data_IF_400737517147
#
_entry.id   IF_400737517147
#
_cell.length_a   1.000
_cell.length_b   1.000
_cell.length_c   1.000
_cell.angle_alpha   90.00
_cell.angle_beta   90.00
_cell.angle_gamma   90.00
#
_symmetry.space_group_name_H-M   'P 1'
#
loop_
_entity.id
_entity.type
_entity.pdbx_description
1 polymer ?
#
# COMPACT_ATOMS: atom_id res chain seq x y z
N UNK A 1 -12.52 -2.37 -26.65
CA UNK A 1 -11.64 -3.27 -27.11
C UNK A 1 -9.93 -3.07 -27.19
N UNK A 2 -9.56 -3.91 -26.43
CA UNK A 2 -8.24 -4.00 -25.97
C UNK A 2 -7.57 -5.47 -26.85
N UNK A 3 -6.19 -5.31 -27.23
CA UNK A 3 -5.68 -6.03 -27.26
C UNK A 3 -4.27 -6.38 -26.47
N UNK A 4 -3.96 -7.66 -25.85
CA UNK A 4 -3.05 -7.91 -24.53
C UNK A 4 -1.98 -8.77 -25.46
N UNK A 5 -0.85 -8.67 -24.87
CA UNK A 5 0.71 -8.70 -25.87
C UNK A 5 1.30 -8.69 -24.69
N UNK A 6 2.76 -9.55 -24.88
CA UNK A 6 3.61 -9.53 -24.31
C UNK A 6 4.83 -8.01 -24.47
N UNK A 7 5.30 -7.59 -22.78
CA UNK A 7 6.08 -6.51 -23.61
C UNK A 7 6.82 -6.66 -24.20
N UNK A 8 7.57 -7.39 -24.32
CA UNK A 8 8.90 -7.67 -25.25
C UNK A 8 8.55 -7.46 -26.60
N UNK A 9 7.26 -7.88 -27.16
CA UNK A 9 6.72 -7.24 -28.51
C UNK A 9 6.64 -5.93 -28.46
N UNK A 10 6.39 -4.79 -27.72
CA UNK A 10 5.76 -3.56 -28.27
C UNK A 10 7.77 -2.60 -27.77
N UNK A 11 8.50 -3.23 -27.15
CA UNK A 11 9.47 -2.97 -26.99
C UNK A 11 9.97 -1.64 -28.13
N UNK A 12 10.49 -0.30 -28.00
CA UNK A 12 10.51 0.37 -29.22
C UNK A 12 9.31 0.39 -30.48
N UNK A 13 8.68 -0.23 -30.44
CA UNK A 13 7.37 -0.02 -31.16
C UNK A 13 5.86 1.09 -30.83
N UNK A 14 5.76 0.88 -29.53
CA UNK A 14 4.88 1.37 -28.58
C UNK A 14 5.41 2.78 -28.17
N UNK A 15 5.15 4.02 -27.63
CA UNK A 15 5.61 4.81 -26.96
C UNK A 15 4.69 5.86 -26.27
N UNK A 16 3.50 4.86 -25.94
CA UNK A 16 2.22 5.02 -24.80
C UNK A 16 2.75 4.69 -23.86
N UNK A 17 1.56 5.16 -22.88
CA UNK A 17 1.10 4.70 -21.31
C UNK A 17 0.94 3.46 -21.66
N UNK A 18 2.08 1.84 -20.94
CA UNK A 18 1.94 1.08 -21.24
C UNK A 18 1.64 0.41 -19.49
N UNK A 19 0.06 0.14 -19.67
CA UNK A 19 -0.76 -0.63 -18.68
C UNK A 19 -0.37 -2.37 -18.39
N UNK A 20 -0.28 -2.35 -17.41
CA UNK A 20 0.54 -4.20 -17.24
C UNK A 20 -0.56 -4.94 -16.33
N UNK A 21 -0.51 -6.49 -16.93
CA UNK A 21 -1.58 -6.87 -16.41
C UNK A 21 -1.01 -7.63 -15.22
N UNK A 22 -1.56 -8.24 -14.22
CA UNK A 22 -0.84 -9.01 -13.06
C UNK A 22 0.38 -10.02 -13.56
N UNK A 23 -0.04 -10.89 -14.35
CA UNK A 23 0.46 -11.56 -15.08
C UNK A 23 1.58 -11.18 -16.01
N UNK A 24 1.79 -9.79 -15.90
CA UNK A 24 3.05 -9.08 -16.83
C UNK A 24 2.99 -8.85 -18.13
N UNK A 25 2.02 -9.12 -18.58
CA UNK A 25 1.48 -9.19 -20.31
C UNK A 25 1.26 -7.29 -19.99
N UNK A 26 1.05 -6.69 -21.45
CA UNK A 26 0.64 -5.11 -21.74
C UNK A 26 -0.59 -5.27 -22.13
N UNK A 27 -1.72 -4.46 -21.76
CA UNK A 27 -3.09 -4.34 -22.32
C UNK A 27 -2.48 -2.96 -23.21
N UNK A 28 -3.18 -2.81 -24.66
CA UNK A 28 -3.08 -1.55 -25.12
C UNK A 28 -4.63 -1.04 -25.91
N UNK A 29 -5.31 -0.26 -25.87
CA UNK A 29 -6.68 0.15 -26.68
C UNK A 29 -5.95 -0.68 -28.26
N UNK A 30 -6.84 -1.23 -28.87
CA UNK A 30 -7.01 -2.11 -30.35
C UNK A 30 -6.89 -0.29 -31.46
N UNK A 31 -6.88 1.04 -30.74
CA UNK A 31 -6.73 2.06 -31.53
C UNK A 31 -5.16 2.42 -31.78
N UNK A 32 -4.23 1.43 -30.46
CA UNK A 32 -2.87 1.96 -30.74
C UNK A 32 -2.40 0.94 -31.51
N UNK A 33 -3.04 0.18 -31.77
CA UNK A 33 -2.25 -1.16 -32.64
C UNK A 33 -2.07 -0.58 -34.26
N UNK A 34 -2.16 0.99 -34.72
CA UNK A 34 -2.24 1.46 -35.82
C UNK A 34 -1.00 1.83 -35.78
N UNK A 35 0.07 2.11 -34.55
CA UNK A 35 0.96 2.74 -34.39
C UNK A 35 1.88 1.95 -34.08
N UNK A 36 1.35 0.44 -33.70
CA UNK A 36 2.60 -0.56 -33.48
C UNK A 36 2.82 -1.70 -34.89
N UNK A 37 1.66 -1.72 -35.32
CA UNK A 37 2.12 -2.74 -37.07
C UNK A 37 1.28 -4.02 -36.56
N UNK A 38 1.98 -4.71 -37.38
CA UNK A 38 1.05 -6.19 -36.89
C UNK A 38 2.21 -6.83 -36.02
N UNK A 39 0.94 -7.55 -35.09
CA UNK A 39 1.76 -8.49 -34.01
C UNK A 39 1.23 -9.64 -34.25
N UNK A 40 1.69 -11.00 -33.82
CA UNK A 40 1.23 -12.61 -33.56
C UNK A 40 1.07 -12.62 -32.25
N UNK A 41 0.50 -13.71 -31.90
CA UNK A 41 -0.17 -14.43 -30.63
C UNK A 41 -0.17 -12.87 -29.37
N UNK A 42 -1.33 -13.02 -29.94
CA UNK A 42 -1.92 -11.69 -29.78
C UNK A 42 -3.12 -12.13 -28.80
N UNK A 43 -4.08 -11.74 -27.20
CA UNK A 43 -5.25 -11.65 -27.22
C UNK A 43 -6.15 -10.30 -27.44
N UNK A 44 -7.35 -10.46 -27.57
CA UNK A 44 -7.94 -9.78 -27.84
C UNK A 44 -9.34 -9.66 -26.73
N UNK A 45 -9.41 -8.84 -26.00
CA UNK A 45 -10.57 -8.28 -24.88
C UNK A 45 -11.74 -7.20 -25.89
N UNK A 46 -13.20 -8.04 -25.91
CA UNK A 46 -14.04 -7.16 -26.44
C UNK A 46 -14.30 -5.65 -25.64
N UNK A 47 -13.97 -5.47 -24.15
CA UNK A 47 -14.97 -5.05 -23.86
C UNK A 47 -14.33 -4.27 -22.51
N UNK A 48 -14.13 -3.09 -22.24
CA UNK A 48 -13.36 -2.56 -20.57
C UNK A 48 -14.31 -3.60 -19.24
N UNK A 49 -14.96 -3.70 -19.38
CA UNK A 49 -15.59 -4.65 -18.49
C UNK A 49 -14.68 -5.99 -18.18
N UNK A 50 -15.05 -6.93 -19.22
CA UNK A 50 -14.05 -7.76 -19.53
C UNK A 50 -12.20 -7.85 -19.03
N UNK A 51 -12.09 -6.54 -19.47
CA UNK A 51 -10.48 -6.40 -18.68
C UNK A 51 -10.51 -6.45 -17.26
N UNK A 52 -11.55 -5.67 -17.21
CA UNK A 52 -11.63 -5.18 -15.43
C UNK A 52 -11.24 -6.64 -14.46
N UNK A 53 -12.62 -7.63 -15.16
CA UNK A 53 -12.83 -8.90 -14.21
C UNK A 53 -11.59 -9.87 -14.49
N UNK A 54 -10.89 -9.49 -15.61
CA UNK A 54 -9.51 -10.27 -15.78
C UNK A 54 -8.51 -10.25 -15.23
N UNK A 55 -8.09 -8.37 -14.51
CA UNK A 55 -7.20 -7.98 -13.98
C UNK A 55 -7.79 -8.74 -12.31
N UNK A 56 -8.87 -8.23 -12.05
CA UNK A 56 -9.22 -8.84 -10.70
C UNK A 56 -9.27 -9.88 -10.51
N UNK A 57 -9.58 -10.91 -11.10
CA UNK A 57 -9.05 -12.26 -10.95
C UNK A 57 -7.69 -12.91 -10.50
N UNK A 58 -6.50 -12.08 -11.95
CA UNK A 58 -5.98 -12.04 -11.97
C UNK A 58 -5.02 -11.88 -10.47
N UNK A 59 -5.50 -10.81 -10.15
CA UNK A 59 -4.72 -10.54 -8.88
C UNK A 59 -5.62 -11.42 -7.41
N UNK A 60 -6.89 -11.85 -7.53
CA UNK A 60 -6.99 -12.93 -6.20
C UNK A 60 -6.82 -13.70 -6.54
N UNK A 61 -6.47 -14.43 -7.63
CA UNK A 61 -5.61 -16.06 -7.83
C UNK A 61 -3.83 -15.48 -7.43
N UNK A 62 -3.50 -14.50 -7.47
CA UNK A 62 -2.04 -14.05 -6.50
C UNK A 62 -1.94 -13.94 -5.61
N UNK A 63 -3.48 -13.50 -4.39
CA UNK A 63 -3.60 -12.78 -3.51
C UNK A 63 -3.87 -14.52 -2.79
N UNK A 64 -4.23 -15.44 -3.50
CA UNK A 64 -5.45 -16.60 -2.42
C UNK A 64 -4.20 -17.77 -2.35
N UNK A 65 -3.11 -17.30 -1.95
CA UNK A 65 -1.76 -17.54 -1.58
C UNK A 65 -1.41 -17.35 0.21
N UNK A 66 -1.55 -16.05 0.45
CA UNK A 66 -1.48 -15.33 1.65
C UNK A 66 -2.75 -15.64 2.63
N UNK A 67 -2.44 -17.32 3.27
CA UNK A 67 -3.38 -17.58 4.50
C UNK A 67 -2.32 -17.42 5.15
N UNK A 68 -2.18 -15.71 5.24
CA UNK A 68 -1.53 -15.21 7.15
C UNK A 68 -1.90 -14.95 8.04
N UNK A 69 -2.63 -16.32 8.59
CA UNK A 69 -3.02 -16.13 9.98
C UNK A 69 -1.90 -16.37 10.99
N UNK A 70 -1.58 -15.39 12.09
CA UNK A 70 -1.04 -15.41 13.13
C UNK A 70 -2.10 -14.54 14.40
N UNK A 71 -3.82 -14.85 14.49
CA UNK A 71 -3.83 -14.28 15.68
C UNK A 71 -3.42 -13.32 16.58
N UNK A 72 -3.40 -12.43 16.17
CA UNK A 72 -2.89 -11.12 16.46
C UNK A 72 -3.87 -9.64 16.17
N UNK A 73 -5.26 -9.82 16.54
CA UNK A 73 -5.68 -8.81 15.84
C UNK A 73 -6.30 -8.22 17.32
N UNK A 74 -5.53 -7.17 17.38
CA UNK A 74 -6.23 -5.84 18.85
C UNK A 74 -6.55 -5.02 17.84
N UNK A 75 -7.90 -5.02 17.59
CA UNK A 75 -8.95 -3.70 16.79
C UNK A 75 -8.74 -2.04 17.49
N UNK A 76 -8.99 -1.19 16.47
CA UNK A 76 -8.73 0.34 16.94
C UNK A 76 -9.76 0.82 17.80
N UNK A 77 -9.82 0.35 19.33
CA UNK A 77 -10.40 1.68 20.15
C UNK A 77 -9.76 2.38 20.73
N UNK A 78 -9.53 3.84 20.55
CA UNK A 78 -10.44 4.60 21.21
C UNK A 78 -9.57 5.33 22.63
N UNK A 79 -9.43 6.39 23.42
CA UNK A 79 -9.00 6.88 24.11
C UNK A 79 -9.68 6.35 25.12
N UNK A 80 -9.04 6.28 26.41
CA UNK A 80 -9.21 5.96 27.74
C UNK A 80 -7.71 5.92 28.95
N UNK A 81 -8.35 7.05 29.61
CA UNK A 81 -7.22 7.36 30.85
C UNK A 81 -6.44 5.65 31.57
N UNK A 82 -5.24 6.44 31.84
CA UNK A 82 -4.46 5.40 32.46
C UNK A 82 -4.67 6.55 34.00
N UNK A 83 -5.88 5.65 34.90
CA UNK A 83 -6.19 6.05 36.05
C UNK A 83 -6.23 5.01 36.81
N UNK A 84 -6.07 4.94 38.52
CA UNK A 84 -4.78 4.99 39.00
C UNK A 84 -5.16 3.81 40.12
N UNK A 85 -4.33 2.54 40.62
CA UNK A 85 -3.71 2.48 41.84
C UNK A 85 -3.68 0.70 42.20
N UNK A 86 -2.66 0.35 41.56
CA UNK A 86 -1.53 -0.90 41.80
C UNK A 86 -0.45 0.00 43.08
N UNK A 87 -1.16 -0.29 44.38
CA UNK A 87 -0.58 0.25 45.55
C UNK A 87 -0.67 -1.09 46.12
N UNK A 88 0.47 -1.69 47.30
CA UNK A 88 1.06 -2.42 48.09
C UNK A 88 2.66 -2.40 48.68
N UNK A 89 2.87 -1.24 49.32
CA UNK A 89 3.83 -1.72 50.40
C UNK A 89 4.75 -2.23 50.50
N UNK A 90 6.45 -1.24 50.57
CA UNK A 90 6.92 0.15 51.34
C UNK A 90 8.52 -0.50 51.63
N UNK A 91 9.10 0.16 52.51
CA UNK A 91 9.05 1.68 52.99
C UNK A 91 10.48 2.57 53.22
N UNK A 92 10.10 3.92 52.64
CA UNK A 92 11.26 5.14 53.31
C UNK A 92 10.88 6.52 52.44
N UNK A 93 10.20 7.05 52.84
CA UNK A 93 10.36 8.64 52.68
C UNK A 93 10.73 8.96 53.73
N UNK A 94 11.77 10.01 54.10
CA UNK A 94 11.07 11.51 53.33
C UNK A 94 11.34 12.39 53.05
N UNK A 95 10.88 13.47 52.22
CA UNK A 95 10.58 14.64 52.14
C UNK A 95 11.40 16.26 51.92
N UNK A 96 11.14 16.85 50.99
CA UNK A 96 11.34 18.08 51.57
C UNK A 96 12.42 18.60 51.01
N UNK A 97 12.75 19.22 49.98
CA UNK A 97 12.60 21.39 50.27
C UNK A 97 12.78 21.94 49.00
N UNK A 98 12.07 22.78 48.96
CA UNK A 98 11.96 24.02 47.82
C UNK A 98 13.00 24.85 48.52
N UNK A 99 13.66 25.16 47.13
CA UNK A 99 14.59 26.56 47.32
C UNK A 99 14.56 27.43 46.03
N UNK A 100 13.72 28.40 46.55
CA UNK A 100 14.00 29.39 45.95
C UNK A 100 15.49 29.89 45.87
N UNK A 101 15.84 31.04 44.88
CA UNK A 101 17.32 31.25 45.14
C UNK A 101 17.94 32.13 44.00
N UNK A 102 16.76 33.86 43.32
CA UNK A 102 18.21 34.53 43.70
C UNK A 102 19.02 34.92 42.36
N UNK A 103 18.33 35.71 41.78
CA UNK A 103 18.84 36.87 41.13
C UNK A 103 20.25 37.29 40.75
N UNK A 104 20.28 37.36 39.68
CA UNK A 104 21.59 38.80 39.01
C UNK A 104 21.79 38.58 37.11
N UNK A 105 21.07 39.58 36.43
CA UNK A 105 21.01 40.31 36.47
C UNK A 105 22.02 41.19 35.34
N UNK A 106 22.21 41.75 34.21
CA UNK A 106 22.86 42.82 33.54
C UNK A 106 22.54 42.51 31.78
N UNK A 107 21.97 43.57 31.38
CA UNK A 107 21.86 44.26 29.85
C UNK A 107 22.87 43.71 29.02
N UNK A 108 22.76 43.89 28.05
CA UNK A 108 23.57 44.15 26.96
C UNK A 108 22.27 44.11 25.51
#
# INVERSE_FOLDING_TARGET
MYVIVEKAKLEGKFFGIMNTLPDGRVYIPISEMRNVGTLLDIDIIGSARELKELIEKQQEAMQGSEDIDPGFSVTPEEEEEIDPGFSVTGPEQPAGAKTDGKRKGGQR
#
